data_IF_837844568333
#
_entry.id   IF_837844568333
#
_cell.length_a   1.000
_cell.length_b   1.000
_cell.length_c   1.000
_cell.angle_alpha   90.00
_cell.angle_beta   90.00
_cell.angle_gamma   90.00
#
_symmetry.space_group_name_H-M   'P 1'
#
loop_
_entity.id
_entity.type
_entity.pdbx_description
1 polymer ?
#
# COMPACT_ATOMS: atom_id res chain seq x y z
N UNK A 1 -5.40 18.64 9.94
CA UNK A 1 -6.43 19.88 9.99
C UNK A 1 -7.75 19.96 9.69
N UNK A 2 -8.25 19.10 9.43
CA UNK A 2 -9.71 19.42 9.38
C UNK A 2 -9.89 17.94 10.57
N UNK A 3 -9.45 17.00 10.81
CA UNK A 3 -9.46 15.67 11.33
C UNK A 3 -10.87 15.14 10.66
N UNK A 4 -10.62 15.08 9.32
CA UNK A 4 -11.44 14.22 9.12
C UNK A 4 -11.39 12.74 8.62
N UNK A 5 -12.45 11.65 9.17
CA UNK A 5 -12.08 10.25 9.28
C UNK A 5 -11.86 9.51 7.67
N UNK A 6 -10.54 9.58 6.53
CA UNK A 6 -10.29 9.35 5.99
C UNK A 6 -9.56 8.39 6.08
N UNK A 7 -9.69 7.04 5.76
CA UNK A 7 -8.99 6.01 5.57
C UNK A 7 -8.09 6.02 4.10
N UNK A 8 -6.85 6.03 3.93
CA UNK A 8 -6.29 5.75 2.97
C UNK A 8 -5.34 4.36 2.65
N UNK A 9 -5.94 3.48 1.70
CA UNK A 9 -4.81 2.47 1.88
C UNK A 9 -3.91 2.47 0.79
N UNK A 10 -2.49 2.26 0.60
CA UNK A 10 -1.35 2.23 0.19
C UNK A 10 -0.96 0.64 -0.53
N UNK A 11 -1.54 0.25 -1.62
CA UNK A 11 -0.79 -1.00 -2.25
C UNK A 11 0.48 -0.72 -2.32
N UNK A 12 1.94 -0.69 -1.76
CA UNK A 12 2.87 -1.33 -1.89
C UNK A 12 3.75 -1.96 -2.67
N UNK A 13 4.17 -1.69 -3.62
CA UNK A 13 4.82 -2.45 -4.77
C UNK A 13 6.60 -2.07 -5.22
N UNK A 14 6.80 -0.86 -4.16
CA UNK A 14 7.98 -0.31 -4.52
C UNK A 14 8.10 0.34 -5.58
N UNK A 15 7.13 0.57 -6.65
CA UNK A 15 7.49 0.84 -7.87
C UNK A 15 5.99 1.24 -8.59
N UNK A 16 6.35 1.70 -9.58
CA UNK A 16 5.56 2.40 -10.72
C UNK A 16 5.68 0.80 -11.86
N UNK A 17 4.30 0.16 -12.13
CA UNK A 17 3.80 -1.10 -12.69
C UNK A 17 4.65 -2.08 -11.66
N UNK A 18 6.40 -2.44 -11.45
CA UNK A 18 7.20 -2.58 -11.03
C UNK A 18 8.26 -2.31 -10.06
N UNK A 19 8.32 -2.24 -8.64
CA UNK A 19 9.35 -2.30 -8.22
C UNK A 19 10.66 -2.91 -8.06
N UNK A 20 11.86 -2.93 -7.39
CA UNK A 20 13.01 -3.60 -7.42
C UNK A 20 12.82 -4.39 -5.98
N UNK A 21 12.86 -5.96 -5.93
CA UNK A 21 12.87 -6.25 -4.83
C UNK A 21 14.29 -5.67 -3.94
N UNK A 22 14.80 -6.26 -2.31
CA UNK A 22 15.38 -5.96 -1.61
C UNK A 22 17.07 -6.00 -2.27
N UNK A 23 16.96 -7.38 -3.11
CA UNK A 23 18.47 -7.81 -3.38
C UNK A 23 18.66 -6.87 -5.12
N UNK A 24 17.45 -7.34 -5.78
CA UNK A 24 17.84 -6.04 -6.83
C UNK A 24 18.51 -5.00 -6.67
N UNK A 25 17.69 -4.00 -5.56
CA UNK A 25 18.23 -3.08 -5.19
C UNK A 25 19.46 -2.96 -4.27
N UNK A 26 19.74 -3.82 -3.40
CA UNK A 26 21.22 -3.85 -3.11
C UNK A 26 23.00 -4.14 -4.03
N UNK A 27 21.93 -4.72 -5.49
CA UNK A 27 22.88 -5.10 -6.59
C UNK A 27 23.74 -3.26 -7.13
N UNK A 28 22.81 -2.18 -6.74
CA UNK A 28 23.40 -1.05 -7.80
C UNK A 28 23.97 -0.19 -6.78
N UNK A 29 25.36 -0.12 -7.07
CA UNK A 29 26.15 0.69 -6.69
C UNK A 29 25.88 1.91 -7.49
N UNK A 30 27.13 3.12 -6.83
CA UNK A 30 27.02 4.59 -7.15
C UNK A 30 25.67 5.32 -7.17
N UNK A 31 25.23 6.48 -8.04
CA UNK A 31 24.77 7.66 -7.72
C UNK A 31 22.88 6.64 -7.90
N UNK A 32 22.01 6.36 -7.18
CA UNK A 32 20.67 6.07 -7.28
C UNK A 32 20.13 6.47 -8.80
N UNK A 33 20.01 7.99 -8.39
CA UNK A 33 19.56 8.55 -9.78
C UNK A 33 20.41 8.55 -10.98
N UNK A 34 21.35 7.29 -11.44
CA UNK A 34 22.04 7.35 -12.53
C UNK A 34 21.43 5.78 -12.73
N UNK A 35 21.58 4.53 -11.64
CA UNK A 35 21.70 3.42 -12.34
C UNK A 35 20.49 2.87 -11.81
N UNK A 36 19.40 3.61 -10.88
CA UNK A 36 18.22 2.51 -10.47
C UNK A 36 16.81 2.85 -11.41
N UNK A 37 16.42 2.05 -11.53
CA UNK A 37 14.93 2.68 -12.89
C UNK A 37 14.40 3.62 -12.74
N UNK A 38 13.61 4.43 -13.78
CA UNK A 38 13.06 5.59 -13.19
C UNK A 38 11.45 5.26 -12.50
N UNK A 39 11.07 3.63 -12.53
CA UNK A 39 10.28 3.39 -12.43
C UNK A 39 10.18 2.92 -10.83
N UNK A 40 11.33 2.78 -10.69
CA UNK A 40 11.33 2.68 -9.09
C UNK A 40 11.32 2.95 -7.79
N UNK A 41 10.78 2.87 -6.90
CA UNK A 41 10.45 4.34 -5.83
C UNK A 41 11.48 3.30 -4.78
N UNK A 42 11.61 3.86 -3.57
CA UNK A 42 12.39 3.36 -2.30
C UNK A 42 11.44 2.11 -2.05
N UNK A 43 12.53 0.99 -1.26
CA UNK A 43 11.83 -0.45 -1.17
C UNK A 43 10.96 -0.10 -0.04
N UNK A 44 10.26 -0.73 0.21
CA UNK A 44 9.36 -0.39 1.40
C UNK A 44 8.99 0.26 2.11
N UNK A 45 9.28 1.51 1.63
CA UNK A 45 8.57 2.99 1.68
C UNK A 45 7.61 3.32 2.59
N UNK A 46 7.89 3.68 3.78
CA UNK A 46 6.99 3.83 5.37
C UNK A 46 6.21 4.55 5.33
N UNK A 47 5.12 5.07 4.35
CA UNK A 47 4.38 5.77 4.04
C UNK A 47 3.49 6.34 5.42
N UNK A 48 3.18 5.32 5.71
CA UNK A 48 2.50 5.27 6.85
C UNK A 48 2.40 6.50 8.11
N UNK A 49 4.00 6.65 8.12
CA UNK A 49 4.56 7.33 9.56
C UNK A 49 4.62 8.82 8.89
N UNK A 50 4.55 9.42 7.46
CA UNK A 50 3.87 10.39 7.01
C UNK A 50 2.57 10.90 7.53
N UNK A 51 1.70 10.20 7.76
CA UNK A 51 0.43 10.10 8.66
C UNK A 51 0.47 10.50 10.21
N UNK A 52 1.20 9.30 10.72
CA UNK A 52 1.96 9.70 12.17
C UNK A 52 2.32 10.83 12.22
N UNK A 53 3.18 11.57 11.27
CA UNK A 53 4.01 12.56 11.81
C UNK A 53 3.05 14.36 12.01
N UNK A 54 1.85 14.15 11.36
CA UNK A 54 0.60 14.87 11.40
C UNK A 54 -0.51 14.37 12.47
N UNK A 55 -0.32 13.94 13.17
CA UNK A 55 -1.29 13.28 14.20
C UNK A 55 -2.25 12.37 13.84
N UNK A 56 -2.39 11.94 12.25
CA UNK A 56 -3.04 10.37 12.19
C UNK A 56 -2.85 9.17 12.90
N UNK A 57 -3.48 8.40 12.17
CA UNK A 57 -2.45 6.84 12.33
C UNK A 57 -2.51 6.00 10.90
N UNK A 58 -1.13 5.50 11.91
CA UNK A 58 -0.08 4.93 10.74
C UNK A 58 -0.58 3.13 11.27
N UNK A 59 -0.66 2.29 9.89
CA UNK A 59 -0.12 0.90 10.06
C UNK A 59 0.89 0.31 9.09
N UNK A 60 1.28 -0.56 8.76
CA UNK A 60 2.19 -1.64 7.95
C UNK A 60 1.51 -3.15 7.90
N UNK A 61 1.16 -3.49 7.38
CA UNK A 61 0.38 -4.69 6.80
C UNK A 61 1.19 -5.39 5.83
N UNK A 62 1.47 -6.26 5.73
CA UNK A 62 2.20 -7.31 4.78
C UNK A 62 1.10 -8.98 4.99
N UNK A 63 0.37 -9.00 5.87
CA UNK A 63 -0.68 -10.19 5.68
C UNK A 63 -2.13 -9.70 5.70
N UNK A 64 -2.99 -10.74 5.42
CA UNK A 64 -4.54 -10.52 5.41
C UNK A 64 -5.07 -10.34 7.12
N UNK A 65 -4.49 -11.27 7.95
CA UNK A 65 -4.78 -10.88 8.96
C UNK A 65 -4.38 -9.47 9.75
N UNK A 66 -3.36 -8.93 9.16
CA UNK A 66 -3.23 -7.79 9.23
C UNK A 66 -3.84 -6.39 9.13
N UNK A 67 -4.10 -6.53 7.88
CA UNK A 67 -4.79 -5.90 6.95
C UNK A 67 -6.78 -5.45 7.73
N UNK A 68 -6.92 -7.08 7.90
CA UNK A 68 -8.38 -6.72 8.41
C UNK A 68 -8.42 -5.96 10.01
N UNK A 69 -7.22 -6.46 10.72
CA UNK A 69 -7.14 -5.76 12.14
C UNK A 69 -6.72 -4.10 11.68
N UNK A 70 -5.73 -3.77 11.33
CA UNK A 70 -5.39 -2.24 10.31
C UNK A 70 -6.96 -1.55 10.19
N UNK A 71 -7.66 -2.30 9.07
CA UNK A 71 -8.84 -1.50 8.96
C UNK A 71 -9.96 -1.89 9.66
N UNK A 72 -10.03 -2.30 10.41
CA UNK A 72 -11.06 -2.25 11.91
C UNK A 72 -10.64 -0.80 12.76
N UNK A 73 -9.31 -1.14 13.07
CA UNK A 73 -8.64 0.10 13.56
C UNK A 73 -9.17 1.45 13.32
N UNK A 74 -9.08 1.11 11.64
CA UNK A 74 -8.96 2.37 11.07
C UNK A 74 -10.23 3.40 10.80
N UNK A 75 -11.44 1.99 10.81
CA UNK A 75 -12.79 2.75 11.22
C UNK A 75 -13.42 2.92 12.11
N UNK A 76 -12.97 2.57 13.01
CA UNK A 76 -12.98 2.88 14.46
C UNK A 76 -12.45 4.44 14.69
N UNK A 77 -11.67 5.04 14.55
CA UNK A 77 -10.94 6.05 14.43
C UNK A 77 -12.24 7.40 13.53
N UNK A 78 -12.50 8.04 14.76
CA UNK A 78 -13.23 9.28 14.17
C UNK A 78 -12.87 10.54 14.00
N UNK A 79 -11.54 10.65 14.51
CA UNK A 79 -10.68 12.33 14.75
C UNK A 79 -9.74 12.05 13.90
N UNK A 80 -9.25 11.43 12.34
CA UNK A 80 -8.24 11.91 12.22
C UNK A 80 -8.30 11.22 10.57
N UNK A 81 -7.10 11.06 9.91
CA UNK A 81 -7.00 10.07 9.06
C UNK A 81 -5.62 9.34 9.24
N UNK A 82 -6.41 7.70 8.51
CA UNK A 82 -5.52 6.68 8.43
C UNK A 82 -4.45 6.22 7.69
N UNK A 83 -3.73 6.16 7.76
CA UNK A 83 -2.90 5.62 6.40
C UNK A 83 -2.58 3.97 6.75
N UNK A 84 -2.97 3.34 5.99
CA UNK A 84 -2.77 1.51 5.80
C UNK A 84 -1.65 1.75 4.45
N UNK A 85 -0.63 1.22 5.22
CA UNK A 85 0.63 0.73 4.17
C UNK A 85 0.92 -0.24 3.95
N UNK A 86 0.42 -1.14 2.96
CA UNK A 86 0.12 -3.22 2.46
C UNK A 86 1.32 -3.19 1.48
N UNK A 87 2.37 -3.78 2.60
CA UNK A 87 3.73 -4.04 0.93
C UNK A 87 3.35 -5.75 0.77
N UNK A 88 3.50 -5.38 -0.45
CA UNK A 88 3.10 -6.45 -1.45
C UNK A 88 4.84 -6.95 -2.02
N UNK A 89 4.68 -8.15 -3.05
CA UNK A 89 5.42 -8.67 -3.97
C UNK A 89 5.70 -7.88 -5.00
N UNK A 90 7.46 -7.24 -5.40
CA UNK A 90 7.15 -6.23 -6.24
C UNK A 90 7.22 -7.23 -7.72
N UNK A 91 7.66 -8.62 -7.39
CA UNK A 91 7.40 -9.27 -8.86
C UNK A 91 5.91 -9.75 -8.99
N UNK A 92 4.55 -9.63 -8.22
CA UNK A 92 3.50 -9.86 -8.51
C UNK A 92 2.77 -9.50 -9.64
N UNK A 93 2.56 -10.30 -11.03
CA UNK A 93 2.32 -10.15 -12.25
C UNK A 93 1.04 -9.94 -11.50
N UNK A 94 0.03 -9.24 -12.61
CA UNK A 94 -1.57 -9.07 -12.58
C UNK A 94 -1.89 -10.15 -12.66
N UNK A 95 -2.13 -11.25 -11.75
CA UNK A 95 -3.08 -12.25 -11.75
C UNK A 95 -4.87 -11.82 -12.01
N UNK A 96 -5.04 -12.56 -13.30
CA UNK A 96 -6.35 -11.69 -13.94
C UNK A 96 -7.42 -12.44 -13.20
N UNK A 97 -8.37 -11.39 -12.86
CA UNK A 97 -9.16 -10.94 -12.03
C UNK A 97 -10.22 -12.01 -12.55
N UNK A 98 -10.95 -13.17 -11.34
CA UNK A 98 -11.56 -13.83 -11.98
C UNK A 98 -13.22 -12.89 -11.75
N UNK A 99 -13.74 -11.89 -13.24
CA UNK A 99 -15.18 -11.78 -12.73
C UNK A 99 -16.09 -12.64 -12.51
N UNK A 100 -16.49 -12.73 -11.35
CA UNK A 100 -17.74 -13.73 -10.74
C UNK A 100 -18.93 -12.98 -11.38
N UNK A 101 -19.52 -13.11 -12.31
CA UNK A 101 -20.78 -12.33 -12.83
C UNK A 101 -21.51 -12.41 -11.47
N UNK A 102 -21.64 -10.93 -11.35
CA UNK A 102 -22.85 -10.88 -10.12
C UNK A 102 -24.58 -10.40 -11.72
N UNK A 103 -24.70 -10.80 -11.82
CA UNK A 103 -26.26 -11.39 -12.16
C UNK A 103 -26.42 -12.02 -12.16
N UNK A 104 -27.72 -12.25 -11.41
CA UNK A 104 -29.06 -12.15 -11.58
C UNK A 104 -30.08 -11.98 -10.45
N UNK A 105 -30.67 -11.11 -9.62
CA UNK A 105 -31.70 -11.29 -8.17
C UNK A 105 -32.49 -9.73 -8.91
N UNK A 106 -33.17 -9.45 -9.94
CA UNK A 106 -34.34 -8.41 -10.17
C UNK A 106 -34.93 -9.03 -10.85
N UNK A 107 -35.76 -9.68 -10.28
CA UNK A 107 -36.68 -10.40 -10.90
C UNK A 107 -38.31 -9.81 -10.96
N UNK A 108 -38.86 -9.75 -11.95
CA UNK A 108 -40.05 -8.78 -12.53
C UNK A 108 -41.15 -8.44 -11.64
#
# INVERSE_FOLDING_TARGET
>A
RYKLPVVVVIINNSGIYRGLTKEEWECFEGDPALNIPVSSLSPECHYEKMCEAFGGQGFVCRTQPEIKTALTKAFEKTDGPTVINVLIATDSERKQQHKSQLHSHLGP
#
